data_IF_188641140303
#
_entry.id   IF_188641140303
#
_cell.length_a   1.000
_cell.length_b   1.000
_cell.length_c   1.000
_cell.angle_alpha   90.00
_cell.angle_beta   90.00
_cell.angle_gamma   90.00
#
_symmetry.space_group_name_H-M   'P 1'
#
loop_
_entity.id
_entity.type
_entity.pdbx_description
1 polymer ?
#
# COMPACT_ATOMS: atom_id res chain seq x y z
N UNK A 1 -64.15 24.82 -27.85
CA UNK A 1 -63.06 24.83 -26.81
C UNK A 1 -62.56 25.87 -26.80
N UNK A 2 -61.72 26.47 -25.70
CA UNK A 2 -61.32 28.04 -25.50
C UNK A 2 -59.86 28.48 -25.76
N UNK A 3 -59.81 29.40 -26.44
CA UNK A 3 -59.36 30.43 -26.70
C UNK A 3 -57.84 30.17 -25.79
N UNK A 4 -56.78 30.51 -27.08
CA UNK A 4 -55.43 31.02 -26.42
C UNK A 4 -55.26 32.74 -26.36
N UNK A 5 -54.38 32.50 -24.91
CA UNK A 5 -54.38 34.23 -24.63
C UNK A 5 -52.74 33.93 -24.69
N UNK A 6 -52.22 35.11 -25.22
CA UNK A 6 -50.49 35.51 -25.45
C UNK A 6 -50.59 36.78 -24.30
N UNK A 7 -49.99 36.64 -23.31
CA UNK A 7 -49.82 38.46 -22.30
C UNK A 7 -48.12 38.23 -22.53
N UNK A 8 -47.55 39.61 -22.62
CA UNK A 8 -46.53 39.77 -22.66
C UNK A 8 -45.52 40.29 -21.36
N UNK A 9 -44.28 40.38 -21.42
CA UNK A 9 -43.40 41.23 -20.95
C UNK A 9 -43.20 41.08 -19.39
N UNK A 10 -42.05 41.97 -18.82
CA UNK A 10 -42.08 42.41 -17.80
C UNK A 10 -41.43 41.02 -16.54
N UNK A 11 -39.96 41.52 -16.87
CA UNK A 11 -38.71 41.51 -15.46
C UNK A 11 -38.46 40.89 -14.68
N UNK A 12 -37.77 39.50 -14.69
CA UNK A 12 -37.02 39.29 -13.52
C UNK A 12 -35.35 39.53 -14.01
N UNK A 13 -34.67 39.91 -14.54
CA UNK A 13 -33.56 40.02 -14.03
C UNK A 13 -32.82 40.04 -12.69
N UNK A 14 -32.48 39.41 -12.14
CA UNK A 14 -31.89 39.23 -10.62
C UNK A 14 -30.40 38.31 -10.69
N UNK A 15 -29.88 39.00 -11.33
CA UNK A 15 -28.41 38.98 -11.37
C UNK A 15 -28.13 38.32 -9.99
N UNK A 16 -27.45 36.79 -9.50
CA UNK A 16 -26.77 36.64 -8.46
C UNK A 16 -26.31 35.28 -9.26
N UNK A 17 -24.66 35.59 -9.48
CA UNK A 17 -23.01 36.09 -9.51
C UNK A 17 -23.37 34.65 -7.84
N UNK A 18 -23.09 33.44 -8.49
CA UNK A 18 -22.11 32.57 -7.40
C UNK A 18 -20.91 32.24 -8.08
N UNK A 19 -20.00 32.93 -8.07
CA UNK A 19 -18.41 32.24 -8.80
C UNK A 19 -18.09 31.29 -8.61
N UNK A 20 -18.46 30.21 -9.60
CA UNK A 20 -18.08 29.05 -9.36
C UNK A 20 -16.46 28.81 -9.80
N UNK A 21 -15.53 30.30 -9.06
CA UNK A 21 -13.96 29.50 -9.28
C UNK A 21 -14.03 28.44 -8.80
N UNK A 22 -13.95 27.29 -9.71
CA UNK A 22 -13.02 25.91 -8.88
C UNK A 22 -11.91 26.31 -9.28
N UNK A 23 -10.75 27.03 -7.91
CA UNK A 23 -9.42 26.70 -7.70
C UNK A 23 -8.95 25.80 -8.08
N UNK A 24 -7.50 26.00 -9.10
CA UNK A 24 -6.30 24.86 -9.18
C UNK A 24 -6.56 23.59 -8.34
N UNK A 25 -6.58 22.63 -9.05
CA UNK A 25 -6.41 21.41 -8.98
C UNK A 25 -4.72 21.40 -9.37
N UNK A 26 -3.97 22.07 -8.24
CA UNK A 26 -2.39 22.08 -8.00
C UNK A 26 -3.02 20.32 -7.39
N UNK A 27 -2.10 19.52 -8.54
CA UNK A 27 -2.50 18.12 -8.09
C UNK A 27 -1.46 18.37 -7.21
N UNK A 28 -2.00 18.01 -5.63
CA UNK A 28 -1.43 16.90 -5.00
C UNK A 28 -0.75 15.50 -5.49
N UNK A 29 0.58 15.61 -5.84
CA UNK A 29 1.28 14.61 -5.97
C UNK A 29 0.67 13.81 -4.77
N UNK A 30 -0.10 12.79 -4.70
CA UNK A 30 -0.26 12.42 -3.40
C UNK A 30 0.26 10.73 -4.18
N UNK A 31 1.73 11.20 -3.23
CA UNK A 31 2.53 10.12 -3.72
C UNK A 31 1.74 8.70 -2.93
N UNK A 32 0.92 8.38 -2.82
CA UNK A 32 -0.31 7.22 -2.68
C UNK A 32 -0.81 6.67 -3.59
N UNK A 33 0.06 5.36 -3.65
CA UNK A 33 -0.13 4.75 -4.40
C UNK A 33 -1.56 3.84 -4.82
N UNK A 34 -2.76 3.73 -5.55
CA UNK A 34 -3.73 2.91 -5.25
C UNK A 34 -3.57 1.67 -4.82
N UNK A 35 -4.10 1.39 -4.01
CA UNK A 35 -4.05 -0.30 -3.19
C UNK A 35 -4.30 -1.21 -4.42
N UNK A 36 -3.72 -2.00 -5.25
CA UNK A 36 -4.10 -3.26 -6.08
C UNK A 36 -2.99 -3.65 -6.42
N UNK A 37 -2.91 -5.04 -6.60
CA UNK A 37 -1.83 -6.10 -6.62
C UNK A 37 -0.97 -5.39 -7.67
N UNK A 38 -1.19 -4.74 -9.17
CA UNK A 38 -0.62 -4.93 -9.85
C UNK A 38 0.32 -3.40 -9.84
N UNK A 39 -0.31 -2.01 -9.21
CA UNK A 39 0.57 -0.95 -8.25
C UNK A 39 1.66 -1.32 -7.33
N UNK A 40 0.74 -2.66 -6.57
CA UNK A 40 2.13 -2.76 -5.52
C UNK A 40 3.15 -3.57 -6.34
N UNK A 41 2.75 -4.29 -7.49
CA UNK A 41 4.16 -5.35 -8.26
C UNK A 41 4.92 -4.27 -8.79
N UNK A 42 4.19 -3.58 -9.23
CA UNK A 42 5.00 -2.06 -10.39
C UNK A 42 5.63 -1.30 -9.54
N UNK A 43 5.26 -0.87 -7.91
CA UNK A 43 6.25 -0.63 -7.10
C UNK A 43 7.64 -1.24 -6.64
N UNK A 44 7.06 -2.40 -6.36
CA UNK A 44 8.27 -3.12 -5.48
C UNK A 44 9.41 -3.80 -6.60
N UNK A 45 8.88 -3.95 -7.87
CA UNK A 45 9.58 -4.36 -8.81
C UNK A 45 11.02 -3.42 -9.27
N UNK A 46 10.70 -2.38 -8.60
CA UNK A 46 11.87 -1.31 -9.21
C UNK A 46 12.58 -0.98 -8.10
N UNK A 47 13.74 -1.56 -8.35
CA UNK A 47 15.02 -1.47 -7.48
C UNK A 47 15.53 -1.93 -6.41
N UNK A 48 16.16 -1.90 -5.16
CA UNK A 48 16.06 -2.39 -3.95
C UNK A 48 15.12 -1.46 -2.83
N UNK A 49 15.19 -2.71 -2.12
CA UNK A 49 14.18 -1.98 -0.59
C UNK A 49 15.56 -2.52 0.25
N UNK A 50 15.04 -1.76 1.45
CA UNK A 50 16.01 -1.77 2.93
C UNK A 50 14.49 -1.97 3.69
N UNK A 51 14.80 -2.83 4.91
CA UNK A 51 14.20 -3.15 6.17
C UNK A 51 14.74 -1.40 7.10
N UNK A 52 13.30 -0.46 7.62
CA UNK A 52 13.85 0.88 8.06
C UNK A 52 13.11 0.02 9.40
N UNK A 53 11.95 -0.24 9.46
CA UNK A 53 11.57 -1.19 10.64
C UNK A 53 10.99 -2.58 10.51
N UNK A 54 11.07 -3.24 11.64
CA UNK A 54 10.54 -4.58 12.51
C UNK A 54 10.07 -4.42 13.70
N UNK A 55 8.87 -4.50 13.55
CA UNK A 55 8.36 -4.80 15.40
C UNK A 55 8.02 -6.51 15.43
N UNK A 56 8.77 -7.68 15.64
CA UNK A 56 8.25 -9.03 16.12
C UNK A 56 7.74 -8.82 17.66
N UNK A 57 6.03 -8.88 17.85
CA UNK A 57 5.87 -9.24 19.31
C UNK A 57 6.61 -8.18 20.20
N UNK A 58 6.22 -7.06 20.17
CA UNK A 58 6.50 -6.14 20.93
C UNK A 58 7.98 -5.80 21.00
N UNK A 59 9.19 -6.49 20.09
CA UNK A 59 10.58 -6.36 20.27
C UNK A 59 11.13 -5.73 18.81
N UNK A 60 11.68 -4.68 18.90
CA UNK A 60 12.06 -4.21 17.87
C UNK A 60 13.41 -4.59 17.27
N UNK A 61 13.02 -5.54 16.08
CA UNK A 61 14.26 -6.49 14.89
C UNK A 61 14.75 -5.53 14.42
N UNK A 62 14.74 -4.60 14.09
CA UNK A 62 14.89 -3.77 12.76
C UNK A 62 16.52 -3.67 12.45
N UNK A 63 17.10 -4.01 13.52
CA UNK A 63 18.73 -4.12 13.23
C UNK A 63 19.46 -5.72 12.73
N UNK A 64 18.91 -6.08 12.74
CA UNK A 64 18.62 -7.74 12.40
C UNK A 64 19.26 -7.86 10.62
N UNK A 65 18.59 -6.18 10.01
CA UNK A 65 18.72 -6.73 8.56
C UNK A 65 19.48 -5.09 8.10
N UNK A 66 20.07 -4.48 9.14
CA UNK A 66 21.16 -3.63 8.70
C UNK A 66 22.60 -4.10 7.55
N UNK A 67 22.28 -3.37 6.40
CA UNK A 67 22.92 -3.51 5.29
C UNK A 67 22.61 -4.62 4.48
N UNK A 68 21.47 -5.08 4.65
CA UNK A 68 20.74 -5.89 3.30
C UNK A 68 19.45 -5.46 2.63
N UNK A 69 19.87 -5.42 1.16
CA UNK A 69 19.19 -4.63 -0.07
C UNK A 69 17.94 -6.07 -0.40
N UNK A 70 16.76 -5.56 0.02
CA UNK A 70 15.90 -6.37 -0.34
C UNK A 70 15.50 -6.39 -2.14
N UNK A 71 15.34 -7.43 -3.00
CA UNK A 71 14.54 -7.70 -3.90
C UNK A 71 13.78 -8.74 -4.50
N UNK A 72 12.32 -7.90 -4.55
CA UNK A 72 11.14 -8.37 -5.21
C UNK A 72 11.53 -8.91 -6.41
N UNK A 73 11.70 -10.38 -6.95
CA UNK A 73 12.28 -10.47 -8.17
C UNK A 73 10.93 -11.23 -8.81
N UNK A 74 11.39 -11.42 -9.78
CA UNK A 74 10.43 -12.75 -10.95
C UNK A 74 9.95 -14.08 -10.26
N UNK A 75 9.04 -14.88 -10.34
CA UNK A 75 9.03 -16.18 -10.04
C UNK A 75 9.07 -16.03 -8.28
N UNK A 76 8.45 -14.95 -7.57
CA UNK A 76 7.73 -14.77 -6.31
C UNK A 76 9.13 -14.94 -5.62
N UNK A 77 10.35 -14.86 -5.63
CA UNK A 77 11.60 -14.88 -5.37
C UNK A 77 11.96 -13.14 -4.66
N UNK A 78 12.57 -13.41 -3.79
CA UNK A 78 12.47 -12.57 -1.97
C UNK A 78 14.23 -12.86 -1.96
N UNK A 79 14.81 -11.50 -2.62
CA UNK A 79 16.51 -11.88 -2.62
C UNK A 79 16.86 -10.78 -1.54
N UNK A 80 17.55 -11.12 -0.33
CA UNK A 80 18.36 -10.50 0.42
C UNK A 80 19.69 -10.25 0.45
N UNK A 81 20.66 -9.70 -0.04
CA UNK A 81 21.26 -9.51 -0.44
C UNK A 81 22.53 -7.84 0.67
N UNK A 82 23.58 -8.42 1.39
CA UNK A 82 24.77 -7.33 1.85
C UNK A 82 25.93 -7.60 1.23
N UNK A 83 25.79 -7.81 0.12
CA UNK A 83 27.27 -8.37 -0.86
C UNK A 83 28.46 -8.92 -0.23
N UNK A 84 27.65 -9.88 0.93
CA UNK A 84 28.65 -11.19 1.51
C UNK A 84 27.96 -12.51 1.43
N UNK A 85 26.75 -12.70 1.92
CA UNK A 85 25.95 -13.03 1.98
C UNK A 85 24.14 -13.19 1.64
N UNK A 86 23.92 -13.96 0.72
CA UNK A 86 22.81 -13.23 0.17
C UNK A 86 21.45 -14.76 0.78
N UNK A 87 20.35 -14.24 0.88
CA UNK A 87 19.49 -15.27 1.90
C UNK A 87 17.92 -14.98 0.46
N UNK A 88 17.49 -16.26 -0.16
CA UNK A 88 16.83 -16.43 -1.17
C UNK A 88 15.40 -16.78 0.03
N UNK A 89 14.66 -16.05 -0.22
CA UNK A 89 12.90 -16.14 -0.11
C UNK A 89 12.15 -16.03 -0.77
N UNK A 90 10.60 -15.77 -0.49
CA UNK A 90 9.52 -15.76 -1.36
C UNK A 90 8.64 -14.66 -1.06
N UNK A 91 8.04 -14.30 -1.88
CA UNK A 91 6.72 -13.40 -1.76
C UNK A 91 5.74 -13.38 -2.47
N UNK A 92 4.47 -12.98 -2.23
CA UNK A 92 3.10 -13.37 -3.51
C UNK A 92 2.24 -12.21 -3.08
N UNK A 93 1.77 -11.79 -3.58
CA UNK A 93 0.37 -10.99 -4.08
C UNK A 93 -0.55 -11.23 -4.10
N UNK A 94 -1.77 -11.82 -3.27
CA UNK A 94 -2.96 -12.21 -4.05
C UNK A 94 -4.08 -11.45 -3.55
N UNK A 95 -5.12 -11.10 -4.83
CA UNK A 95 -6.35 -10.55 -4.68
C UNK A 95 -7.22 -11.36 -4.00
N UNK A 96 -7.41 -11.73 -2.51
CA UNK A 96 -9.01 -12.18 -2.43
C UNK A 96 -10.42 -11.50 -3.01
N UNK A 97 -10.68 -12.21 -3.51
CA UNK A 97 -12.23 -11.72 -3.57
C UNK A 97 -13.29 -12.55 -2.50
N UNK A 98 -12.91 -12.97 -1.43
CA UNK A 98 -13.22 -13.59 -0.01
C UNK A 98 -13.21 -12.41 0.47
N UNK A 99 -14.84 -11.78 0.49
CA UNK A 99 -14.86 -11.43 2.02
C UNK A 99 -14.48 -11.97 3.50
N UNK A 100 -13.26 -11.93 3.93
CA UNK A 100 -12.67 -12.27 5.12
C UNK A 100 -12.78 -11.25 6.79
N UNK A 101 -11.97 -11.34 7.33
CA UNK A 101 -12.18 -10.33 8.53
C UNK A 101 -11.48 -8.66 8.46
N UNK A 102 -11.10 -8.28 7.14
CA UNK A 102 -10.53 -7.33 6.55
C UNK A 102 -11.63 -6.98 5.36
N UNK A 103 -12.63 -6.68 5.77
CA UNK A 103 -14.06 -6.15 4.41
C UNK A 103 -13.13 -4.52 3.63
N UNK A 104 -12.01 -3.99 3.92
CA UNK A 104 -11.17 -2.92 3.61
C UNK A 104 -10.07 -2.44 2.58
N UNK A 105 -9.50 -4.02 2.43
CA UNK A 105 -8.09 -4.38 2.17
C UNK A 105 -7.99 -5.99 1.40
N UNK A 106 -8.57 -6.18 0.49
CA UNK A 106 -8.27 -7.62 -0.29
C UNK A 106 -7.55 -7.85 -0.73
N UNK A 107 -6.30 -7.08 -0.45
CA UNK A 107 -4.47 -8.22 -0.67
C UNK A 107 -3.85 -8.80 0.36
N UNK A 108 -3.80 -9.77 -0.05
CA UNK A 108 -2.52 -10.71 1.03
C UNK A 108 -1.72 -10.41 -0.08
N UNK A 109 -0.30 -10.19 1.20
CA UNK A 109 1.28 -10.02 0.88
C UNK A 109 1.76 -11.01 1.98
N UNK A 110 2.46 -12.07 1.21
CA UNK A 110 3.07 -12.72 1.94
C UNK A 110 4.37 -12.93 1.73
N UNK A 111 5.49 -12.91 2.73
CA UNK A 111 7.02 -13.48 2.81
C UNK A 111 7.12 -15.00 3.66
N UNK A 112 7.87 -15.19 3.26
CA UNK A 112 8.55 -16.49 3.48
C UNK A 112 10.21 -16.64 3.49
N UNK A 113 10.63 -17.19 4.53
CA UNK A 113 12.03 -17.39 4.65
C UNK A 113 12.33 -18.64 5.11
N UNK A 114 13.25 -19.93 5.01
CA UNK A 114 13.46 -20.61 5.67
C UNK A 114 14.52 -20.54 6.64
N UNK A 115 15.23 -19.78 6.48
CA UNK A 115 16.61 -19.61 7.24
C UNK A 115 17.10 -18.16 6.64
N UNK A 116 17.84 -17.72 7.88
CA UNK A 116 18.40 -17.44 9.24
C UNK A 116 17.05 -17.35 9.88
N UNK A 117 17.19 -17.56 11.34
CA UNK A 117 16.01 -17.05 12.55
C UNK A 117 15.54 -16.20 12.21
N UNK A 118 16.25 -14.64 12.00
CA UNK A 118 15.90 -13.00 11.58
C UNK A 118 15.67 -12.95 10.43
N UNK A 119 15.67 -14.05 9.19
CA UNK A 119 14.35 -13.80 7.98
C UNK A 119 13.10 -14.55 8.02
N UNK A 120 13.47 -15.91 8.92
CA UNK A 120 12.16 -16.19 9.01
C UNK A 120 11.03 -15.70 9.79
N UNK A 121 11.48 -14.98 10.98
CA UNK A 121 10.63 -13.75 11.47
C UNK A 121 9.76 -12.66 10.48
N UNK A 122 10.21 -12.65 9.28
CA UNK A 122 9.51 -12.20 8.45
C UNK A 122 8.21 -12.56 7.65
N UNK A 123 8.53 -14.03 7.93
CA UNK A 123 7.20 -14.82 7.28
C UNK A 123 6.10 -14.94 7.97
N UNK A 124 4.93 -14.32 7.33
CA UNK A 124 3.43 -13.86 7.18
C UNK A 124 2.89 -13.58 6.23
N UNK A 125 1.57 -13.68 6.61
CA UNK A 125 0.74 -13.10 5.41
C UNK A 125 0.44 -11.97 6.48
N UNK A 126 0.92 -10.58 5.76
CA UNK A 126 0.99 -9.42 5.78
C UNK A 126 -0.48 -8.14 5.29
N UNK A 127 -0.76 -8.05 5.96
CA UNK A 127 -2.00 -6.45 5.88
C UNK A 127 -0.96 -5.68 5.11
N UNK A 128 -1.15 -5.21 3.90
CA UNK A 128 -0.57 -3.38 3.24
C UNK A 128 -1.49 -2.63 3.80
N UNK A 129 -1.04 -1.64 4.88
CA UNK A 129 -1.23 -0.18 5.74
C UNK A 129 -0.95 0.22 4.71
N UNK A 130 0.27 0.72 4.38
CA UNK A 130 0.56 2.17 3.28
C UNK A 130 1.50 1.64 1.98
N UNK A 131 1.35 2.16 0.79
CA UNK A 131 2.27 2.19 -0.07
C UNK A 131 2.57 3.43 -0.57
N UNK A 132 3.29 3.48 -1.39
CA UNK A 132 3.65 5.14 -1.47
C UNK A 132 5.59 4.27 -2.92
N UNK A 133 5.40 5.80 -3.97
CA UNK A 133 6.88 5.10 -4.65
C UNK A 133 7.90 4.86 -3.95
N UNK A 134 8.07 4.68 -2.92
CA UNK A 134 9.77 4.48 -1.53
C UNK A 134 9.10 4.13 -0.67
N UNK A 135 7.90 3.96 -0.31
CA UNK A 135 7.80 2.73 1.70
C UNK A 135 6.52 1.94 0.91
N UNK A 136 6.36 1.04 1.68
CA UNK A 136 5.56 0.00 1.78
C UNK A 136 5.80 -0.23 3.56
N UNK A 137 4.54 -0.31 4.20
CA UNK A 137 4.15 -0.78 5.64
C UNK A 137 3.08 -1.36 5.66
N UNK A 138 3.93 -2.47 6.63
CA UNK A 138 2.71 -4.26 6.84
C UNK A 138 2.78 -4.11 7.84
N UNK A 139 1.65 -4.88 8.28
CA UNK A 139 1.10 -5.65 9.37
C UNK A 139 0.48 -6.73 9.76
N UNK A 140 0.81 -7.59 10.46
CA UNK A 140 0.12 -8.67 10.89
C UNK A 140 -0.24 -9.27 12.24
N UNK A 141 -1.56 -10.16 12.30
CA UNK A 141 -2.00 -10.51 13.42
C UNK A 141 -0.73 -11.67 13.63
N UNK A 142 -0.35 -11.67 14.89
CA UNK A 142 0.18 -12.86 15.46
C UNK A 142 -1.09 -14.22 15.45
N UNK A 143 -0.75 -15.28 15.30
CA UNK A 143 -1.40 -16.56 15.46
C UNK A 143 -1.40 -16.62 16.78
N UNK A 144 -3.05 -16.66 17.49
CA UNK A 144 -3.32 -16.95 19.35
C UNK A 144 -3.02 -15.97 19.76
N UNK A 145 -2.87 -14.38 19.24
CA UNK A 145 -3.28 -13.02 20.33
C UNK A 145 -3.76 -11.94 19.71
N UNK A 146 -3.81 -11.14 20.32
CA UNK A 146 -4.20 -9.34 19.65
C UNK A 146 -3.06 -8.95 19.68
N UNK A 147 -1.52 -9.57 19.35
CA UNK A 147 -0.57 -8.94 19.23
C UNK A 147 -0.56 -8.89 17.63
N UNK A 148 0.38 -7.16 17.44
CA UNK A 148 0.77 -6.95 16.23
C UNK A 148 2.20 -7.23 15.74
N UNK A 149 2.62 -7.45 15.02
CA UNK A 149 3.77 -7.29 14.13
C UNK A 149 3.62 -5.90 13.02
N UNK A 150 4.66 -5.57 12.67
CA UNK A 150 4.56 -4.07 11.65
C UNK A 150 6.18 -4.54 11.01
N UNK A 151 5.91 -4.21 9.64
CA UNK A 151 7.38 -4.23 9.04
C UNK A 151 7.19 -2.90 7.84
N UNK A 152 8.24 -2.24 7.81
CA UNK A 152 8.30 -1.34 6.87
C UNK A 152 9.38 -1.68 5.54
N UNK A 153 9.59 -1.54 4.60
CA UNK A 153 10.53 -1.36 3.58
C UNK A 153 10.53 -0.03 3.05
N UNK A 154 11.92 0.78 2.69
CA UNK A 154 11.66 1.68 2.13
C UNK A 154 12.85 1.35 0.72
N UNK A 155 12.50 2.27 -0.20
CA UNK A 155 13.13 2.29 -1.11
C UNK A 155 14.95 2.87 -1.24
N UNK A 156 15.67 2.01 -1.96
CA UNK A 156 17.07 2.89 -1.73
C UNK A 156 17.63 4.16 -2.40
#
# INVERSE_FOLDING_TARGET
MKKIVLFPFVLCVFLLNIAGACCDDDAIVSNTVAKSPESILATLNQGTWKVTYFLDTKTNKSSSFLGYNFTFGPNNILMADNSNVDYSGKWTITKSDIADDNPNNDIDFAISFSNPLAFVALSEEWDVVEITATQIRLRALKNGNAEMNYLTFEKN
#
